data_IF_657697563523
#
_entry.id   IF_657697563523
#
_cell.length_a   1.000
_cell.length_b   1.000
_cell.length_c   1.000
_cell.angle_alpha   90.00
_cell.angle_beta   90.00
_cell.angle_gamma   90.00
#
_symmetry.space_group_name_H-M   'P 1'
#
loop_
_entity.id
_entity.type
_entity.pdbx_description
1 polymer ?
#
# COMPACT_ATOMS: atom_id res chain seq x y z
N UNK A 1 -7.79 -2.62 -1.99
CA UNK A 1 -7.90 -2.46 -3.00
C UNK A 1 -9.38 -1.77 -3.05
N UNK A 2 -9.59 -0.26 -3.35
CA UNK A 2 -10.91 0.12 -3.50
C UNK A 2 -11.10 -0.24 -5.00
N UNK A 3 -12.60 -0.65 -4.70
CA UNK A 3 -13.12 -1.41 -6.12
C UNK A 3 -13.94 0.03 -6.51
N UNK A 4 -14.24 0.80 -5.85
CA UNK A 4 -15.71 1.81 -6.68
C UNK A 4 -14.88 2.99 -7.86
N UNK A 5 -15.41 3.55 -8.67
CA UNK A 5 -15.62 4.44 -9.88
C UNK A 5 -14.34 5.20 -9.33
N UNK A 6 -14.64 5.80 -8.37
CA UNK A 6 -13.71 7.19 -8.05
C UNK A 6 -13.99 7.39 -6.47
N UNK A 7 -13.23 8.01 -5.97
CA UNK A 7 -13.11 8.69 -4.81
C UNK A 7 -14.05 9.76 -4.68
N UNK A 8 -15.16 9.84 -3.65
CA UNK A 8 -15.63 11.11 -3.48
C UNK A 8 -14.95 12.31 -3.20
N UNK A 9 -15.43 13.69 -3.51
CA UNK A 9 -14.05 14.59 -2.98
C UNK A 9 -13.89 15.33 -1.71
N UNK A 10 -15.44 14.66 -0.77
CA UNK A 10 -15.97 14.86 0.49
C UNK A 10 -14.46 13.83 1.20
N UNK A 11 -14.60 12.49 0.76
CA UNK A 11 -14.04 11.65 1.36
C UNK A 11 -12.45 12.34 1.05
N UNK A 12 -11.88 12.84 -0.01
CA UNK A 12 -10.58 13.25 -0.11
C UNK A 12 -10.04 14.12 0.99
N UNK A 13 -10.98 15.34 1.09
CA UNK A 13 -10.88 16.27 1.68
C UNK A 13 -10.93 15.95 3.25
N UNK A 14 -11.46 14.90 3.40
CA UNK A 14 -11.90 14.51 4.92
C UNK A 14 -10.57 13.71 6.20
N UNK A 15 -10.08 12.97 4.63
CA UNK A 15 -8.51 12.64 4.57
C UNK A 15 -7.06 13.08 4.76
N UNK A 16 -7.59 14.63 4.20
CA UNK A 16 -6.77 15.22 4.10
C UNK A 16 -6.86 16.92 4.61
N UNK A 17 -8.02 16.50 5.60
CA UNK A 17 -8.31 18.00 6.61
C UNK A 17 -7.35 18.78 6.83
N UNK A 18 -6.19 17.96 8.28
CA UNK A 18 -5.79 18.36 9.04
C UNK A 18 -4.41 18.95 8.31
N UNK A 19 -4.14 19.09 6.98
CA UNK A 19 -3.16 19.67 6.04
C UNK A 19 -3.83 21.09 5.69
N UNK A 20 -5.15 20.75 5.13
CA UNK A 20 -6.10 22.03 5.05
C UNK A 20 -6.32 22.88 6.44
N UNK A 21 -6.09 22.50 7.05
CA UNK A 21 -6.24 23.40 8.02
C UNK A 21 -4.63 24.42 8.44
N UNK A 22 -3.80 23.61 8.09
CA UNK A 22 -2.52 24.61 8.49
C UNK A 22 -2.50 25.05 6.94
N UNK A 23 -2.93 24.85 5.97
CA UNK A 23 -2.96 25.92 4.63
C UNK A 23 -3.67 27.29 5.19
N UNK A 24 -4.94 26.89 5.25
CA UNK A 24 -5.71 27.84 6.49
C UNK A 24 -5.09 29.17 6.70
N UNK A 25 -4.58 28.55 7.72
CA UNK A 25 -3.20 29.24 8.18
C UNK A 25 -2.41 29.79 7.89
N UNK A 26 -1.72 28.93 7.28
CA UNK A 26 -0.64 29.52 6.45
C UNK A 26 -0.77 30.56 5.28
N UNK A 27 -2.35 30.59 4.56
CA UNK A 27 -2.53 31.57 3.95
C UNK A 27 -3.07 32.85 4.33
N UNK A 28 -4.26 32.46 5.79
CA UNK A 28 -4.56 33.29 6.20
C UNK A 28 -3.23 34.51 6.86
N UNK A 29 -2.53 34.03 7.29
CA UNK A 29 -1.31 34.66 8.30
C UNK A 29 -0.84 35.96 7.76
N UNK A 30 -0.66 35.56 6.26
CA UNK A 30 0.25 36.87 5.98
C UNK A 30 -0.91 37.58 4.94
N UNK A 31 -2.06 37.63 5.06
CA UNK A 31 -2.75 38.13 4.45
C UNK A 31 -3.56 39.12 5.67
N UNK A 32 -3.44 38.70 6.66
CA UNK A 32 -3.59 39.65 7.48
C UNK A 32 -3.00 40.49 8.34
N UNK A 33 -2.02 40.35 7.92
CA UNK A 33 -0.66 40.83 8.40
C UNK A 33 -0.07 41.98 7.35
N UNK A 34 -0.45 41.79 6.30
CA UNK A 34 -0.49 42.46 4.54
C UNK A 34 -1.61 43.66 4.97
N UNK A 35 -2.73 43.58 4.86
CA UNK A 35 -3.85 44.18 4.68
C UNK A 35 -4.37 44.98 6.12
N UNK A 36 -3.86 44.01 7.38
CA UNK A 36 -4.50 45.06 8.50
C UNK A 36 -3.25 45.88 9.49
N UNK A 37 -1.95 45.22 9.28
CA UNK A 37 -0.89 45.36 9.51
C UNK A 37 -0.27 46.82 8.76
N UNK A 38 -0.51 46.73 7.75
CA UNK A 38 0.55 47.15 6.25
C UNK A 38 1.57 46.74 5.87
N UNK A 39 1.93 45.32 6.77
CA UNK A 39 3.14 45.34 5.96
C UNK A 39 3.62 44.83 4.83
N UNK A 40 3.50 45.87 4.09
CA UNK A 40 3.41 45.66 2.29
C UNK A 40 5.02 44.82 1.78
N UNK A 41 6.25 44.99 2.44
CA UNK A 41 7.18 44.38 2.26
C UNK A 41 7.43 43.01 2.49
N UNK A 42 6.16 42.37 3.32
CA UNK A 42 6.01 40.66 2.98
C UNK A 42 5.88 40.22 2.10
N UNK A 43 5.58 40.61 0.87
CA UNK A 43 5.21 40.13 -0.42
C UNK A 43 6.97 40.08 -1.00
N UNK A 44 7.23 38.89 -1.57
CA UNK A 44 8.14 38.01 -2.14
C UNK A 44 7.95 38.58 -3.61
N UNK A 45 8.90 38.20 -4.56
CA UNK A 45 8.86 37.76 -5.72
C UNK A 45 8.02 36.87 -5.96
N UNK A 46 7.18 36.84 -6.94
CA UNK A 46 6.34 35.92 -7.68
C UNK A 46 7.51 34.47 -8.69
N UNK A 47 8.13 35.23 -9.13
CA UNK A 47 9.02 34.19 -9.93
C UNK A 47 10.01 33.49 -9.31
N UNK A 48 10.13 33.70 -8.07
CA UNK A 48 11.18 32.83 -7.09
C UNK A 48 9.80 31.50 -6.99
N UNK A 49 8.80 32.32 -6.24
CA UNK A 49 7.90 30.73 -5.66
C UNK A 49 7.58 30.40 -6.83
N UNK A 50 7.23 30.60 -8.13
CA UNK A 50 6.55 29.94 -9.34
C UNK A 50 7.99 29.01 -9.74
N UNK A 51 8.97 29.43 -9.51
CA UNK A 51 10.49 28.15 -9.39
C UNK A 51 10.70 27.28 -8.89
N UNK A 52 10.19 27.53 -7.82
CA UNK A 52 10.04 26.75 -6.41
C UNK A 52 9.05 26.02 -6.65
N UNK A 53 8.01 26.25 -7.29
CA UNK A 53 6.48 25.38 -7.63
C UNK A 53 7.02 24.38 -8.31
N UNK A 54 7.45 25.11 -9.79
CA UNK A 54 7.93 24.02 -10.87
C UNK A 54 8.76 23.15 -10.40
N UNK A 55 10.00 23.13 -9.19
CA UNK A 55 10.60 22.84 -9.09
C UNK A 55 10.35 21.22 -8.20
N UNK A 56 9.11 21.74 -6.83
CA UNK A 56 8.04 20.76 -6.26
C UNK A 56 7.27 19.48 -7.43
N UNK A 57 7.12 20.22 -8.29
CA UNK A 57 5.78 19.82 -9.25
C UNK A 57 6.59 18.37 -9.90
N UNK A 58 7.85 18.90 -10.32
CA UNK A 58 8.87 17.66 -10.54
C UNK A 58 8.76 16.56 -9.84
N UNK A 59 9.61 17.25 -8.58
CA UNK A 59 9.67 15.85 -7.73
C UNK A 59 8.97 15.22 -6.88
N UNK A 60 7.64 15.91 -6.91
CA UNK A 60 6.31 15.58 -6.57
C UNK A 60 6.46 14.13 -7.77
N UNK A 61 6.06 14.34 -8.83
CA UNK A 61 5.80 13.62 -9.87
C UNK A 61 6.96 12.47 -10.08
N UNK A 62 8.02 12.87 -9.96
CA UNK A 62 8.85 11.40 -10.11
C UNK A 62 9.08 10.23 -8.54
N UNK A 63 8.46 11.30 -7.46
CA UNK A 63 7.70 10.13 -6.06
C UNK A 63 6.80 9.20 -6.98
N UNK A 64 6.01 10.05 -6.92
CA UNK A 64 4.53 9.37 -7.13
C UNK A 64 4.97 8.40 -8.65
N UNK A 65 5.51 8.62 -9.35
CA UNK A 65 5.64 7.48 -10.29
C UNK A 65 6.72 6.57 -9.67
N UNK A 66 7.65 6.72 -9.10
CA UNK A 66 7.83 5.50 -8.29
C UNK A 66 7.54 4.52 -7.30
N UNK A 67 6.52 5.39 -6.25
CA UNK A 67 5.77 5.19 -5.74
C UNK A 67 4.44 4.00 -6.31
N UNK A 68 4.16 4.45 -7.77
CA UNK A 68 3.02 3.68 -8.39
C UNK A 68 3.80 2.29 -8.71
N UNK A 69 5.17 2.16 -9.48
CA UNK A 69 5.50 1.22 -10.04
C UNK A 69 6.25 0.59 -8.86
N UNK A 70 6.33 0.52 -7.94
CA UNK A 70 6.54 -0.11 -6.54
C UNK A 70 4.76 -1.46 -6.22
N UNK A 71 3.84 -0.35 -6.05
CA UNK A 71 3.19 -0.96 -5.59
C UNK A 71 2.51 -1.84 -6.92
N UNK A 72 2.63 -1.49 -8.16
CA UNK A 72 2.64 -2.25 -9.50
C UNK A 72 3.16 -3.68 -9.28
N UNK A 73 4.77 -3.72 -9.18
CA UNK A 73 5.40 -4.45 -8.94
C UNK A 73 4.98 -5.61 -7.81
N UNK A 74 4.12 -4.30 -6.98
CA UNK A 74 4.04 -5.96 -5.51
C UNK A 74 2.66 -6.31 -6.21
N UNK A 75 1.78 -6.24 -6.82
CA UNK A 75 0.53 -6.88 -7.09
C UNK A 75 0.89 -7.72 -8.32
N UNK A 76 1.79 -7.47 -9.10
CA UNK A 76 2.47 -8.76 -10.09
C UNK A 76 2.91 -9.88 -9.52
N UNK A 77 3.95 -9.74 -8.73
CA UNK A 77 4.26 -10.85 -7.34
C UNK A 77 3.47 -11.56 -6.88
N UNK A 78 2.20 -10.78 -6.59
CA UNK A 78 1.15 -11.84 -5.66
C UNK A 78 0.50 -12.26 -6.51
N UNK A 79 0.05 -11.96 -8.22
CA UNK A 79 -0.64 -12.63 -9.37
C UNK A 79 0.25 -13.71 -9.53
N UNK A 80 1.95 -13.80 -9.79
CA UNK A 80 2.52 -14.88 -10.10
C UNK A 80 2.49 -16.19 -9.01
N UNK A 81 2.33 -15.18 -7.68
CA UNK A 81 1.60 -16.28 -6.43
C UNK A 81 0.86 -17.60 -6.62
N UNK A 82 -0.02 -16.38 -6.96
CA UNK A 82 -2.00 -16.98 -6.73
C UNK A 82 -1.59 -18.17 -8.09
N UNK A 83 -1.30 -17.54 -9.77
CA UNK A 83 -1.13 -18.22 -10.77
C UNK A 83 -0.25 -19.68 -10.17
N UNK A 84 0.86 -19.46 -9.98
CA UNK A 84 1.74 -20.76 -9.49
C UNK A 84 1.57 -21.13 -8.14
N UNK A 85 0.47 -20.96 -7.43
CA UNK A 85 -0.58 -21.72 -6.29
C UNK A 85 -1.44 -23.03 -7.18
N UNK A 86 -1.94 -22.13 -8.02
CA UNK A 86 -3.02 -23.03 -8.97
C UNK A 86 -2.35 -24.53 -9.54
N UNK A 87 -0.85 -23.48 -10.10
CA UNK A 87 -0.03 -25.00 -10.50
C UNK A 87 0.22 -25.78 -9.24
N UNK A 88 0.88 -25.30 -8.64
CA UNK A 88 0.88 -26.28 -7.42
C UNK A 88 0.01 -27.06 -7.16
N UNK A 89 -1.20 -26.80 -7.06
CA UNK A 89 -2.40 -27.54 -6.64
C UNK A 89 -2.83 -28.91 -7.89
N UNK A 90 -2.31 -28.17 -9.04
CA UNK A 90 -2.71 -29.45 -10.66
C UNK A 90 -1.86 -30.47 -9.85
N UNK A 91 -0.68 -30.01 -9.80
CA UNK A 91 0.54 -31.08 -10.07
C UNK A 91 0.42 -31.63 -8.55
N UNK A 92 0.19 -31.40 -7.51
CA UNK A 92 0.07 -32.19 -5.76
C UNK A 92 -1.14 -33.00 -6.53
N UNK A 93 -1.67 -32.58 -7.08
CA UNK A 93 -3.19 -33.60 -7.09
C UNK A 93 -3.03 -34.86 -8.54
N UNK A 94 -2.14 -34.45 -9.62
CA UNK A 94 -2.09 -35.25 -10.52
C UNK A 94 -0.79 -36.22 -10.48
N UNK A 95 0.31 -35.65 -10.09
CA UNK A 95 1.66 -35.98 -10.17
C UNK A 95 1.65 -37.28 -8.55
N UNK A 96 1.00 -37.02 -7.75
CA UNK A 96 0.90 -37.75 -6.73
C UNK A 96 -0.19 -38.98 -6.80
N UNK A 97 0.04 -40.20 -6.59
CA UNK A 97 -0.44 -41.36 -6.23
C UNK A 97 -1.71 -41.64 -5.08
N UNK A 98 -1.52 -40.50 -4.00
CA UNK A 98 -2.12 -40.25 -2.41
C UNK A 98 -2.86 -39.07 -2.47
N UNK A 99 -4.01 -39.03 -2.77
CA UNK A 99 -5.07 -37.94 -2.60
C UNK A 99 -4.87 -37.67 -0.87
N UNK A 100 -4.05 -38.07 0.21
CA UNK A 100 -4.13 -37.62 1.29
C UNK A 100 -2.85 -36.74 1.26
N UNK A 101 -1.60 -37.70 0.29
CA UNK A 101 -0.67 -36.89 0.26
C UNK A 101 -0.39 -35.53 -0.33
N UNK A 102 -1.42 -35.46 -1.36
CA UNK A 102 -1.88 -34.43 -2.26
C UNK A 102 -2.42 -32.97 -1.16
N UNK A 103 -3.37 -33.49 -0.65
CA UNK A 103 -3.98 -33.20 0.30
C UNK A 103 -3.16 -32.48 1.22
N UNK A 104 -2.09 -33.10 2.06
CA UNK A 104 -0.91 -32.77 2.92
C UNK A 104 -0.30 -31.70 2.17
N UNK A 105 0.36 -31.48 0.87
CA UNK A 105 1.08 -30.66 0.29
C UNK A 105 0.23 -29.18 0.04
N UNK A 106 -1.24 -29.62 -0.57
CA UNK A 106 -1.60 -28.42 -0.69
C UNK A 106 -2.18 -27.41 0.63
N UNK A 107 -2.45 -28.23 1.79
CA UNK A 107 -2.55 -27.55 3.34
C UNK A 107 -1.47 -26.75 3.91
N UNK A 108 -0.10 -27.51 3.71
CA UNK A 108 1.07 -27.04 4.08
C UNK A 108 1.28 -25.59 3.21
N UNK A 109 0.80 -25.66 1.77
CA UNK A 109 0.92 -24.33 0.97
C UNK A 109 0.03 -23.38 1.16
N UNK A 110 -1.39 -23.74 1.56
CA UNK A 110 -2.23 -22.75 2.33
C UNK A 110 -1.48 -22.42 3.51
N UNK A 111 -0.80 -23.04 4.78
CA UNK A 111 -0.51 -22.08 5.47
C UNK A 111 0.92 -21.28 4.80
N UNK A 112 1.62 -21.82 4.24
CA UNK A 112 2.42 -20.96 3.38
C UNK A 112 2.00 -19.21 3.08
N UNK A 113 0.87 -19.42 2.33
CA UNK A 113 0.06 -18.19 2.05
C UNK A 113 -0.23 -17.53 3.22
N UNK A 114 -0.63 -18.10 4.47
CA UNK A 114 -1.39 -17.81 5.54
C UNK A 114 -0.29 -16.86 6.71
N UNK A 115 1.08 -17.51 6.05
CA UNK A 115 2.54 -16.94 6.86
C UNK A 115 2.52 -15.38 6.42
N UNK A 116 3.10 -16.13 4.62
CA UNK A 116 3.04 -14.72 3.80
C UNK A 116 2.44 -13.38 4.08
N UNK A 117 0.93 -13.92 3.91
CA UNK A 117 -0.36 -12.63 4.18
C UNK A 117 -0.03 -11.87 5.83
N UNK A 118 0.02 -12.71 6.51
CA UNK A 118 0.65 -12.05 7.71
C UNK A 118 1.94 -11.02 7.77
N UNK A 119 3.23 -12.06 7.22
CA UNK A 119 4.43 -11.34 7.56
C UNK A 119 4.31 -10.47 6.56
N UNK A 120 3.51 -9.75 5.61
CA UNK A 120 3.30 -8.51 4.77
C UNK A 120 2.68 -7.66 5.71
N UNK A 121 1.97 -8.09 6.72
CA UNK A 121 1.35 -7.27 7.75
C UNK A 121 1.79 -6.93 8.50
N UNK A 122 2.98 -7.13 9.00
CA UNK A 122 4.18 -6.63 10.45
C UNK A 122 4.40 -4.95 9.75
N UNK A 123 4.05 -4.34 10.71
CA UNK A 123 4.64 -3.17 10.88
C UNK A 123 5.71 -2.51 10.43
N UNK A 124 5.69 -2.05 9.87
CA UNK A 124 7.53 -1.30 9.53
C UNK A 124 7.60 0.22 10.06
N UNK A 125 8.72 0.72 10.39
CA UNK A 125 9.08 2.36 11.06
C UNK A 125 8.30 3.62 9.84
N UNK A 126 8.43 3.10 8.72
CA UNK A 126 8.91 4.08 8.16
C UNK A 126 7.00 3.91 7.10
N UNK A 127 6.16 2.94 7.61
CA UNK A 127 5.05 2.62 6.32
C UNK A 127 4.17 3.43 7.18
N UNK A 128 2.93 4.34 6.41
CA UNK A 128 1.96 5.17 6.33
C UNK A 128 0.76 4.74 7.31
N UNK A 129 0.13 3.81 7.78
CA UNK A 129 -1.03 3.42 8.44
C UNK A 129 -1.01 3.70 9.45
N UNK A 130 0.04 4.31 10.94
CA UNK A 130 0.50 4.49 11.88
C UNK A 130 -0.40 6.18 11.90
N UNK A 131 0.10 6.94 10.51
CA UNK A 131 -0.13 8.32 10.56
C UNK A 131 -2.62 8.63 11.26
N UNK A 132 -2.87 9.79 11.12
CA UNK A 132 -3.85 9.45 11.74
C UNK A 132 -5.00 9.55 11.73
N UNK A 133 -4.66 10.01 10.02
CA UNK A 133 -5.61 10.40 8.81
C UNK A 133 -5.65 8.85 8.47
N UNK A 134 -5.05 7.64 8.19
CA UNK A 134 -4.92 6.78 8.10
C UNK A 134 -5.62 5.84 8.99
N UNK A 135 -5.30 5.82 10.45
CA UNK A 135 -6.07 5.21 11.67
C UNK A 135 -7.98 5.71 11.18
N UNK A 136 -8.14 6.87 11.00
CA UNK A 136 -9.12 7.32 10.93
C UNK A 136 -10.38 6.41 10.01
N UNK A 137 -9.64 6.38 8.54
CA UNK A 137 -9.77 6.03 7.57
C UNK A 137 -9.94 4.37 7.89
N UNK A 138 -8.86 3.65 8.21
CA UNK A 138 -9.26 1.83 8.64
C UNK A 138 -10.12 1.58 9.06
N UNK A 139 -11.03 1.83 10.31
CA UNK A 139 -12.26 1.95 10.79
C UNK A 139 -13.43 1.91 9.58
N UNK A 140 -13.34 2.11 8.76
CA UNK A 140 -14.22 1.60 7.35
C UNK A 140 -14.32 0.66 7.52
N UNK A 141 -13.17 -0.30 7.46
CA UNK A 141 -13.01 -2.00 6.76
C UNK A 141 -12.41 -2.57 7.86
N UNK A 142 -12.26 -3.78 7.88
CA UNK A 142 -12.04 -4.82 8.80
C UNK A 142 -10.67 -5.69 7.75
N UNK A 143 -9.63 -5.84 8.61
CA UNK A 143 -8.58 -6.51 7.96
C UNK A 143 -8.12 -7.54 8.58
N UNK A 144 -8.63 -8.71 7.83
CA UNK A 144 -8.51 -10.31 8.93
C UNK A 144 -7.11 -10.30 9.37
N UNK A 145 -6.03 -10.21 8.97
CA UNK A 145 -5.05 -10.42 9.89
C UNK A 145 -4.67 -9.66 11.27
N UNK A 146 -5.46 -8.71 11.54
CA UNK A 146 -5.26 -7.87 12.37
C UNK A 146 -7.10 -8.26 13.70
N UNK A 147 -7.72 -9.46 13.15
CA UNK A 147 -9.38 -9.68 13.61
C UNK A 147 -8.77 -11.53 14.37
N UNK A 148 -7.87 -12.04 13.75
CA UNK A 148 -7.34 -13.39 14.29
C UNK A 148 -5.86 -13.42 14.18
N UNK A 149 -5.32 -14.60 15.58
CA UNK A 149 -3.96 -14.42 15.54
C UNK A 149 -3.40 -15.32 14.27
N UNK A 150 -2.00 -15.46 13.86
CA UNK A 150 -1.69 -16.03 12.80
C UNK A 150 -1.87 -17.48 13.36
N UNK A 151 -0.99 -18.02 14.52
CA UNK A 151 -1.42 -19.48 14.95
C UNK A 151 -2.91 -20.33 14.87
N UNK A 152 -3.74 -18.62 15.16
CA UNK A 152 -5.07 -19.60 14.37
C UNK A 152 -5.48 -19.95 13.21
N UNK A 153 -4.63 -18.66 12.35
CA UNK A 153 -4.99 -19.25 10.74
C UNK A 153 -4.47 -20.39 10.14
N UNK A 154 -3.21 -20.85 11.00
CA UNK A 154 -1.91 -21.59 10.75
C UNK A 154 -2.65 -23.03 11.43
N UNK A 155 -3.04 -23.10 12.55
CA UNK A 155 -4.46 -24.22 12.82
C UNK A 155 -5.00 -24.61 12.31
N UNK A 156 -5.47 -24.05 11.15
CA UNK A 156 -6.29 -24.64 10.22
C UNK A 156 -5.84 -25.58 8.78
N UNK A 157 -4.61 -25.37 8.90
CA UNK A 157 -4.31 -26.14 7.73
C UNK A 157 -2.89 -26.90 7.99
N UNK A 158 -2.28 -26.70 9.40
CA UNK A 158 -1.63 -27.43 10.03
C UNK A 158 -1.91 -28.99 11.14
N UNK A 159 -1.37 -29.59 11.20
CA UNK A 159 -1.09 -30.63 12.75
C UNK A 159 -0.36 -29.58 13.90
N UNK A 160 -1.21 -30.20 14.75
CA UNK A 160 -0.45 -29.67 16.39
C UNK A 160 0.93 -29.80 16.56
N UNK A 161 1.36 -30.49 15.81
CA UNK A 161 2.99 -30.65 16.03
C UNK A 161 3.67 -30.15 15.02
N UNK A 162 3.33 -30.25 13.52
CA UNK A 162 3.89 -28.50 12.71
C UNK A 162 3.86 -26.81 13.32
N UNK A 163 2.33 -27.41 13.63
CA UNK A 163 2.32 -25.69 14.40
C UNK A 163 3.26 -25.39 14.76
N UNK A 164 3.78 -26.08 16.09
CA UNK A 164 4.60 -25.64 17.05
C UNK A 164 6.18 -25.43 16.81
N UNK A 165 6.21 -26.40 15.47
CA UNK A 165 7.85 -25.91 14.92
C UNK A 165 7.72 -24.60 14.17
N UNK A 166 6.74 -24.25 13.28
CA UNK A 166 6.41 -23.65 12.30
C UNK A 166 6.77 -22.13 13.16
N UNK A 167 6.02 -21.98 14.69
CA UNK A 167 5.70 -20.68 14.89
C UNK A 167 7.13 -20.73 16.10
N UNK A 168 8.42 -21.73 15.93
CA UNK A 168 9.41 -21.34 16.81
C UNK A 168 10.47 -20.68 15.71
N UNK A 169 10.41 -21.11 14.38
CA UNK A 169 10.95 -20.55 13.30
C UNK A 169 11.13 -19.24 13.30
N UNK A 170 11.87 -18.66 12.78
CA UNK A 170 12.42 -16.96 12.57
C UNK A 170 11.52 -16.76 12.06
N UNK A 171 12.19 -17.56 10.49
CA UNK A 171 11.26 -17.04 9.15
C UNK A 171 10.12 -18.28 8.63
N UNK A 172 9.04 -17.87 8.89
CA UNK A 172 7.69 -18.94 9.25
C UNK A 172 7.24 -19.28 8.11
N UNK A 173 7.11 -18.49 7.09
CA UNK A 173 7.01 -18.47 5.72
C UNK A 173 8.16 -19.56 4.68
N UNK A 174 9.27 -19.35 4.88
CA UNK A 174 10.30 -19.87 4.40
C UNK A 174 10.76 -21.56 5.02
N UNK A 175 10.05 -21.12 6.37
CA UNK A 175 10.15 -22.85 7.31
C UNK A 175 9.08 -24.05 6.64
N UNK A 176 8.10 -23.31 6.39
CA UNK A 176 6.88 -23.93 5.61
C UNK A 176 7.48 -24.23 4.37
N UNK A 177 8.37 -23.26 3.09
CA UNK A 177 8.56 -23.76 2.07
C UNK A 177 9.67 -25.14 2.10
N UNK A 178 10.51 -24.79 3.58
CA UNK A 178 11.69 -25.82 3.36
C UNK A 178 11.00 -27.06 3.60
N UNK A 179 10.45 -27.22 4.85
CA UNK A 179 9.53 -28.27 4.87
C UNK A 179 8.72 -29.23 3.81
N UNK A 180 8.38 -28.81 2.75
CA UNK A 180 7.85 -28.67 1.87
C UNK A 180 8.48 -29.86 0.52
N UNK A 181 9.68 -28.95 0.46
CA UNK A 181 10.97 -29.24 -0.02
C UNK A 181 11.66 -30.77 0.42
N UNK A 182 11.27 -31.10 1.75
CA UNK A 182 11.72 -32.07 2.62
C UNK A 182 10.28 -33.09 2.26
N UNK A 183 9.14 -32.70 2.12
CA UNK A 183 8.23 -33.90 2.09
C UNK A 183 8.06 -34.23 0.72
N UNK A 184 8.54 -33.58 -0.92
CA UNK A 184 8.59 -34.01 -2.49
C UNK A 184 9.79 -34.82 -2.01
N UNK A 185 11.44 -34.82 -1.70
CA UNK A 185 12.61 -35.21 -1.27
C UNK A 185 12.02 -36.88 -0.72
N UNK A 186 11.20 -36.79 0.35
CA UNK A 186 10.56 -38.38 0.93
C UNK A 186 9.72 -38.66 0.24
N UNK A 187 9.19 -38.28 -0.78
CA UNK A 187 7.82 -38.71 -1.79
C UNK A 187 8.74 -39.44 -2.96
N UNK A 188 9.85 -39.18 -3.45
CA UNK A 188 10.65 -39.27 -4.21
C UNK A 188 11.22 -40.53 -4.30
N UNK A 189 11.89 -40.12 -2.61
CA UNK A 189 12.78 -41.42 -2.50
C UNK A 189 11.93 -42.87 -1.80
N UNK A 190 10.78 -42.70 -2.25
CA UNK A 190 9.76 -43.49 -1.65
C UNK A 190 9.13 -44.58 -3.02
N UNK A 191 9.88 -43.63 -3.62
CA UNK A 191 9.48 -44.14 -5.33
C UNK A 191 7.87 -43.94 -5.92
N UNK A 192 7.04 -42.75 -4.94
CA UNK A 192 6.25 -42.80 -5.18
C UNK A 192 5.35 -41.65 -6.44
N UNK A 193 7.00 -41.04 -7.11
CA UNK A 193 6.72 -40.05 -8.08
C UNK A 193 8.43 -40.03 -8.74
N UNK A 194 8.00 -39.79 -9.89
CA UNK A 194 8.99 -39.87 -11.25
C UNK A 194 9.73 -38.74 -11.53
N UNK A 195 10.99 -39.24 -11.79
CA UNK A 195 12.12 -38.15 -11.82
C UNK A 195 11.41 -36.37 -12.33
N UNK A 196 10.90 -37.01 -13.35
CA UNK A 196 10.24 -35.73 -14.92
C UNK A 196 9.18 -34.93 -13.23
N UNK A 197 8.51 -35.77 -12.59
CA UNK A 197 7.64 -35.11 -11.58
C UNK A 197 8.22 -34.26 -10.51
N UNK A 198 9.17 -34.93 -10.32
CA UNK A 198 10.19 -33.90 -9.00
C UNK A 198 10.44 -32.75 -9.58
N UNK A 199 11.18 -32.68 -10.77
CA UNK A 199 11.96 -31.61 -10.77
C UNK A 199 10.91 -30.53 -11.38
N UNK A 200 10.39 -30.88 -12.00
CA UNK A 200 8.53 -30.08 -12.32
C UNK A 200 8.54 -29.09 -10.87
N UNK A 201 8.02 -30.20 -9.75
CA UNK A 201 7.14 -29.50 -8.86
C UNK A 201 8.90 -28.73 -8.26
N UNK A 202 9.76 -29.31 -7.51
CA UNK A 202 10.72 -28.36 -7.40
C UNK A 202 11.09 -27.13 -8.14
N UNK A 203 10.87 -27.18 -9.01
CA UNK A 203 10.83 -26.16 -9.86
C UNK A 203 9.93 -24.83 -9.51
N UNK A 204 8.56 -25.42 -8.94
CA UNK A 204 7.49 -24.84 -8.78
C UNK A 204 7.90 -24.08 -7.26
N UNK A 205 8.46 -24.87 -6.30
CA UNK A 205 8.60 -24.64 -4.95
C UNK A 205 10.23 -23.70 -4.87
N UNK A 206 11.14 -23.53 -5.88
CA UNK A 206 11.69 -22.50 -6.13
C UNK A 206 11.10 -21.75 -6.63
N UNK A 207 10.79 -20.99 -7.55
CA UNK A 207 9.42 -19.90 -8.25
C UNK A 207 8.80 -19.29 -6.77
N UNK A 208 8.18 -20.46 -6.07
CA UNK A 208 7.61 -19.72 -4.79
C UNK A 208 8.56 -19.15 -3.54
N UNK A 209 9.98 -19.45 -3.56
CA UNK A 209 10.36 -18.97 -3.16
C UNK A 209 11.63 -17.47 -3.38
N UNK A 210 11.44 -17.54 -5.18
CA UNK A 210 11.73 -16.21 -5.81
C UNK A 210 10.93 -15.21 -5.64
N UNK A 211 9.54 -15.32 -5.55
CA UNK A 211 7.90 -14.53 -5.53
C UNK A 211 8.02 -14.34 -3.71
N UNK A 212 8.12 -14.78 -3.11
CA UNK A 212 8.61 -14.22 -1.84
C UNK A 212 9.71 -13.73 -1.34
N UNK A 213 11.08 -14.04 -1.66
CA UNK A 213 12.05 -12.91 -1.43
C UNK A 213 11.92 -11.27 -2.46
N UNK A 214 10.88 -11.87 -3.64
CA UNK A 214 10.58 -10.06 -4.16
C UNK A 214 10.04 -9.88 -3.15
N UNK A 215 8.61 -10.17 -2.39
CA UNK A 215 7.70 -9.82 -1.85
C UNK A 215 7.96 -9.27 -0.65
N UNK A 216 9.17 -9.72 0.31
CA UNK A 216 9.97 -9.30 1.53
C UNK A 216 10.61 -7.99 0.83
N UNK A 217 11.93 -8.23 -0.19
CA UNK A 217 12.08 -7.39 -0.81
C UNK A 217 11.43 -5.50 -0.84
N UNK A 218 10.18 -6.37 -1.29
CA UNK A 218 9.04 -4.97 -1.76
C UNK A 218 8.74 -4.32 -0.07
N UNK A 219 8.86 -5.22 1.03
CA UNK A 219 8.00 -5.24 2.28
C UNK A 219 9.29 -4.53 3.07
N UNK A 220 10.91 -4.58 2.48
CA UNK A 220 11.89 -4.14 3.79
C UNK A 220 12.59 -2.96 3.23
N UNK A 221 12.97 -3.16 2.05
CA UNK A 221 13.45 -2.45 1.17
C UNK A 221 12.45 -0.62 0.87
N UNK A 222 12.06 -0.18 1.20
CA UNK A 222 11.28 1.22 1.01
C UNK A 222 11.97 2.39 -0.03
N UNK A 223 11.44 3.31 -0.46
CA UNK A 223 11.55 4.82 -1.72
C UNK A 223 12.51 4.69 -0.81
N UNK A 224 13.80 5.67 -1.08
CA UNK A 224 15.13 5.78 -0.27
C UNK A 224 14.63 7.15 0.43
N UNK A 225 15.16 7.19 1.89
CA UNK A 225 14.63 8.08 2.70
C UNK A 225 14.58 9.37 2.60
N UNK A 226 15.87 9.33 2.01
CA UNK A 226 16.99 10.47 1.58
C UNK A 226 15.84 11.93 0.51
N UNK A 227 15.20 11.21 -0.32
CA UNK A 227 14.16 11.46 -1.31
C UNK A 227 12.68 12.06 -0.90
N UNK A 228 12.62 11.03 -0.30
CA UNK A 228 10.99 11.44 0.70
C UNK A 228 11.30 12.27 1.59
N UNK A 229 12.28 12.95 2.40
CA UNK A 229 12.49 13.70 3.26
C UNK A 229 12.68 15.26 2.42
N UNK A 230 13.72 15.58 1.03
CA UNK A 230 13.57 16.39 0.71
C UNK A 230 12.55 16.94 -0.03
N UNK A 231 11.66 15.55 -0.84
CA UNK A 231 10.42 15.83 -1.25
C UNK A 231 9.46 16.78 -0.12
N UNK A 232 9.42 16.34 0.85
CA UNK A 232 8.44 16.93 2.41
C UNK A 232 8.97 18.19 2.70
N UNK A 233 10.60 18.12 2.40
CA UNK A 233 11.17 19.87 2.67
C UNK A 233 10.63 21.02 1.40
N UNK A 234 10.68 20.20 0.05
CA UNK A 234 10.24 21.10 -0.95
C UNK A 234 9.01 21.57 -0.83
N UNK A 235 8.00 20.58 -0.75
CA UNK A 235 6.43 20.86 -0.80
C UNK A 235 6.11 21.67 0.52
N UNK A 236 6.76 21.63 1.40
CA UNK A 236 6.64 22.58 2.83
C UNK A 236 7.08 23.70 3.21
N UNK A 237 7.86 23.97 1.95
CA UNK A 237 8.57 25.27 1.75
C UNK A 237 7.51 25.69 0.15
N UNK A 238 7.21 25.58 -0.53
CA UNK A 238 6.49 25.64 -1.42
C UNK A 238 5.24 26.42 -1.23
N UNK A 239 4.37 25.57 0.31
CA UNK A 239 3.38 25.91 0.87
C UNK A 239 3.75 27.09 1.67
N UNK A 240 4.77 27.29 2.36
CA UNK A 240 4.95 28.55 3.59
C UNK A 240 4.93 29.87 2.80
N UNK A 241 6.15 30.24 1.42
CA UNK A 241 6.31 30.74 0.88
C UNK A 241 5.20 31.35 -0.76
N UNK A 242 3.80 30.48 -0.69
CA UNK A 242 3.25 30.68 -1.88
C UNK A 242 2.14 31.77 -1.66
N UNK A 243 1.46 32.15 -0.23
CA UNK A 243 0.86 32.83 -0.09
C UNK A 243 1.62 34.26 -0.68
N UNK A 244 2.78 34.61 0.29
CA UNK A 244 3.77 35.82 0.53
C UNK A 244 3.96 36.00 -0.93
N UNK A 245 4.10 35.32 -1.50
CA UNK A 245 4.09 35.07 -3.59
C UNK A 245 3.18 36.34 -4.23
N UNK A 246 1.96 35.88 -3.87
CA UNK A 246 0.67 36.11 -3.79
C UNK A 246 0.21 37.51 -3.61
N UNK A 247 0.69 37.71 -2.46
CA UNK A 247 0.10 39.02 -2.09
C UNK A 247 0.61 40.50 -3.04
N UNK A 248 1.41 40.68 -3.61
CA UNK A 248 1.98 41.99 -4.70
C UNK A 248 1.26 41.61 -6.12
N UNK A 249 1.03 40.10 -6.59
CA UNK A 249 -0.27 39.68 -7.69
C UNK A 249 -1.55 40.20 -7.38
N UNK A 250 -2.28 39.81 -6.44
CA UNK A 250 -3.63 40.21 -5.98
C UNK A 250 -3.73 41.42 -5.68
N UNK A 251 -2.89 42.45 -4.97
CA UNK A 251 -2.71 43.40 -4.79
C UNK A 251 -3.31 44.76 -5.95
N UNK A 252 -2.08 44.19 -7.07
CA UNK A 252 -2.11 44.98 -7.92
C UNK A 252 -3.25 45.06 -9.18
N UNK A 253 -4.19 44.27 -9.01
CA UNK A 253 -5.68 43.43 -9.34
C UNK A 253 -6.30 44.92 -8.92
N UNK A 254 -6.08 45.73 -7.84
CA UNK A 254 -6.93 46.31 -7.37
C UNK A 254 -7.14 47.50 -7.99
N UNK A 255 -5.72 48.21 -8.94
CA UNK A 255 -6.01 49.35 -9.99
C UNK A 255 -6.51 49.34 -10.55
N UNK A 256 -6.81 48.23 -11.82
CA UNK A 256 -7.77 48.01 -12.57
C UNK A 256 -8.84 47.65 -12.57
N UNK A 257 -9.48 47.33 -11.19
CA UNK A 257 -11.30 46.82 -10.91
C UNK A 257 -11.86 47.59 -10.59
N UNK A 258 -12.72 47.91 -11.04
CA UNK A 258 -14.03 48.52 -10.44
C UNK A 258 -15.09 47.94 -9.52
N UNK A 259 -15.71 48.27 -8.54
CA UNK A 259 -16.87 47.21 -7.71
C UNK A 259 -16.39 47.34 -6.61
N UNK A 260 -17.34 46.11 -5.44
CA UNK A 260 -17.11 46.01 -4.58
C UNK A 260 -16.37 45.08 -3.80
N UNK A 261 -14.89 44.97 -4.52
CA UNK A 261 -14.28 43.79 -4.51
C UNK A 261 -12.88 44.86 -4.57
N UNK A 262 -13.30 46.15 -4.49
CA UNK A 262 -12.04 46.80 -5.06
C UNK A 262 -11.63 47.15 -3.38
N UNK A 263 -10.28 46.95 -3.11
CA UNK A 263 -9.04 47.01 -2.05
C UNK A 263 -9.20 45.96 -0.88
N UNK A 264 -9.92 44.73 -1.92
CA UNK A 264 -10.00 43.81 -1.16
C UNK A 264 -9.33 42.53 -1.66
N UNK A 265 -8.98 42.60 -2.73
CA UNK A 265 -8.33 41.81 -4.04
C UNK A 265 -7.39 40.49 -2.97
N UNK A 266 -6.73 40.97 -1.96
CA UNK A 266 -5.69 40.37 -1.05
C UNK A 266 -6.34 39.32 -0.80
N UNK A 267 -7.65 39.46 0.31
CA UNK A 267 -8.18 38.61 0.69
C UNK A 267 -8.35 37.10 -0.89
N UNK A 268 -8.57 36.95 -1.63
CA UNK A 268 -8.37 36.10 -2.76
C UNK A 268 -6.83 34.95 -2.12
N UNK A 269 -6.09 36.07 -2.13
CA UNK A 269 -5.16 35.04 -1.80
C UNK A 269 -5.22 33.88 -0.94
N UNK A 270 -5.86 34.09 0.21
CA UNK A 270 -6.20 32.87 0.97
C UNK A 270 -6.86 31.67 0.08
N UNK A 271 -7.85 31.73 -0.94
CA UNK A 271 -8.81 30.24 -1.14
C UNK A 271 -7.59 29.96 -2.30
N UNK A 272 -7.17 30.69 -3.12
CA UNK A 272 -5.84 30.46 -3.79
C UNK A 272 -4.58 30.16 -3.47
N UNK A 273 -3.96 30.41 -2.24
CA UNK A 273 -2.89 29.58 -1.55
C UNK A 273 -3.51 28.06 -1.06
N UNK A 274 -4.72 28.33 -0.65
CA UNK A 274 -5.04 27.08 0.28
C UNK A 274 -5.19 26.06 -1.15
N UNK A 275 -5.94 26.32 -1.93
CA UNK A 275 -6.08 25.12 -3.03
C UNK A 275 -5.07 24.69 -3.99
N UNK A 276 -3.80 25.77 -4.26
CA UNK A 276 -2.57 25.35 -5.05
C UNK A 276 -1.95 24.60 -3.91
N UNK A 277 -1.74 25.04 -2.73
CA UNK A 277 -0.76 24.15 -1.91
C UNK A 277 -1.48 22.69 -1.36
N UNK A 278 -3.11 22.42 -1.85
CA UNK A 278 -3.53 21.31 -1.26
C UNK A 278 -3.32 20.65 -1.86
N UNK A 279 -3.30 20.73 -3.31
CA UNK A 279 -2.75 20.19 -4.40
C UNK A 279 -1.59 19.70 -4.32
N UNK A 280 -0.64 20.10 -4.00
CA UNK A 280 0.72 19.71 -3.68
C UNK A 280 1.46 18.80 -2.43
N UNK A 281 0.70 19.01 -1.53
CA UNK A 281 0.05 18.65 -0.25
C UNK A 281 -0.61 17.01 -0.16
N UNK A 282 -1.34 16.81 -1.08
CA UNK A 282 -2.70 15.94 -1.82
C UNK A 282 -1.70 15.07 -2.37
N UNK A 283 -1.01 15.39 -3.51
CA UNK A 283 -0.12 14.40 -4.03
C UNK A 283 1.08 13.82 -3.75
N UNK A 284 1.71 14.34 -2.29
CA UNK A 284 2.65 14.27 -1.52
C UNK A 284 2.02 12.99 -0.88
N UNK A 285 1.17 12.86 0.01
CA UNK A 285 0.05 12.20 0.72
C UNK A 285 -0.13 10.86 -0.01
N UNK A 286 -0.85 10.84 -0.70
CA UNK A 286 -1.01 9.71 -2.05
C UNK A 286 0.38 8.84 -2.16
N UNK A 287 1.38 9.61 -2.97
CA UNK A 287 2.46 8.67 -3.01
C UNK A 287 2.92 8.44 -1.53
N UNK A 288 2.88 9.00 -0.44
CA UNK A 288 3.14 8.10 0.85
C UNK A 288 2.29 6.89 1.13
N UNK A 289 1.24 7.43 0.97
CA UNK A 289 0.06 6.03 0.70
C UNK A 289 0.35 4.76 -0.34
N UNK A 290 0.70 5.28 -1.06
CA UNK A 290 1.37 4.06 -2.42
C UNK A 290 2.51 3.17 -2.11
N UNK A 291 3.44 3.98 -1.70
CA UNK A 291 4.33 3.49 -1.06
C UNK A 291 4.50 1.89 -0.74
N UNK A 292 3.04 2.14 0.35
CA UNK A 292 3.25 1.05 1.51
C UNK A 292 2.15 0.19 0.66
N UNK A 293 2.53 -1.08 0.12
CA UNK A 293 1.71 -1.70 -0.55
C UNK A 293 1.18 -2.44 -0.10
N UNK A 294 1.28 -3.27 1.37
CA UNK A 294 0.87 -4.61 2.35
C UNK A 294 0.53 -3.81 3.51
N UNK A 295 -0.13 -2.78 4.15
CA UNK A 295 -0.25 -2.41 4.95
C UNK A 295 -2.20 -2.45 5.78
N UNK A 296 -2.46 -2.61 4.39
CA UNK A 296 -4.40 -3.52 4.80
C UNK A 296 -4.89 -1.88 3.77
N UNK A 297 -4.73 -0.77 3.39
CA UNK A 297 -4.76 0.28 3.45
C UNK A 297 -6.16 0.18 1.78
N UNK A 298 -7.13 0.74 1.71
CA UNK A 298 -8.19 1.31 0.42
C UNK A 298 -6.90 1.13 -0.64
N UNK A 299 -6.06 1.69 -0.75
CA UNK A 299 -5.39 1.60 -2.06
C UNK A 299 -4.32 0.77 -2.20
N UNK A 300 -3.99 -0.58 -1.28
CA UNK A 300 -3.06 -1.84 -1.14
C UNK A 300 -3.65 -2.83 -1.99
N UNK A 301 -2.56 -3.41 -2.55
CA UNK A 301 -2.37 -4.95 -2.79
C UNK A 301 -3.69 -5.71 -1.74
N UNK A 302 -4.84 -6.44 -2.73
CA UNK A 302 -5.54 -6.99 -1.94
C UNK A 302 -5.08 -8.60 -1.67
N UNK A 303 -4.03 -8.70 -0.41
CA UNK A 303 -3.39 -9.86 -1.18
C UNK A 303 -4.27 -10.78 -0.30
N UNK A 304 -4.88 -10.51 1.13
CA UNK A 304 -5.85 -11.49 1.77
C UNK A 304 -7.14 -12.18 0.72
N UNK A 305 -7.59 -11.07 -0.12
CA UNK A 305 -8.53 -11.67 -0.90
C UNK A 305 -7.64 -12.66 -2.64
N UNK A 306 -6.76 -12.53 -2.65
CA UNK A 306 -5.89 -13.34 -2.96
C UNK A 306 -5.67 -14.81 -2.82
N UNK A 307 -5.30 -14.62 -1.26
CA UNK A 307 -5.29 -15.59 -0.95
C UNK A 307 -6.28 -16.66 -0.27
N UNK A 308 -7.48 -15.82 -0.34
CA UNK A 308 -8.91 -16.72 -0.32
C UNK A 308 -9.37 -17.17 -1.23
N UNK A 309 -9.04 -16.23 -2.70
CA UNK A 309 -9.09 -17.35 -3.59
C UNK A 309 -8.11 -17.93 -3.98
N UNK A 310 -6.87 -18.08 -3.66
CA UNK A 310 -6.30 -19.11 -4.11
C UNK A 310 -6.71 -20.36 -2.99
N UNK A 311 -7.00 -20.11 -1.60
CA UNK A 311 -7.46 -21.15 -0.64
C UNK A 311 -8.50 -22.00 -1.58
N UNK A 312 -9.94 -21.21 -1.69
CA UNK A 312 -10.98 -21.85 -2.51
C UNK A 312 -10.34 -22.27 -3.88
N UNK A 313 -9.85 -22.30 -4.97
CA UNK A 313 -9.74 -23.06 -6.08
C UNK A 313 -8.79 -24.32 -5.36
N UNK A 314 -7.93 -24.27 -5.15
CA UNK A 314 -6.98 -25.20 -4.14
C UNK A 314 -7.58 -26.34 -3.44
N UNK A 315 -8.58 -26.29 -2.91
CA UNK A 315 -9.55 -26.86 -2.08
C UNK A 315 -10.72 -27.50 -3.13
N UNK A 316 -11.34 -26.58 -4.08
CA UNK A 316 -12.11 -26.83 -4.68
C UNK A 316 -11.22 -28.10 -5.79
N UNK A 317 -9.96 -27.97 -6.48
CA UNK A 317 -9.08 -29.41 -6.56
C UNK A 317 -9.28 -30.46 -6.00
N UNK A 318 -9.53 -30.32 -4.71
CA UNK A 318 -9.67 -31.49 -3.58
C UNK A 318 -10.47 -32.30 -4.05
N UNK A 319 -12.07 -31.76 -4.36
CA UNK A 319 -12.89 -32.25 -4.21
C UNK A 319 -13.74 -31.71 -3.41
N UNK A 320 -13.10 -30.82 -1.89
CA UNK A 320 -14.19 -30.35 -1.27
C UNK A 320 -15.46 -29.21 -1.25
N UNK A 321 -16.30 -29.61 -0.74
CA UNK A 321 -17.57 -29.02 -0.65
C UNK A 321 -17.74 -27.90 0.18
N UNK A 322 -17.50 -27.91 1.33
CA UNK A 322 -17.42 -26.74 2.69
C UNK A 322 -16.54 -25.92 2.16
N UNK A 323 -17.01 -25.12 0.89
CA UNK A 323 -15.32 -24.28 0.90
C UNK A 323 -15.53 -22.72 1.73
N UNK A 324 -14.75 -22.30 1.88
CA UNK A 324 -14.91 -20.75 2.73
C UNK A 324 -15.54 -19.74 1.57
N UNK A 325 -16.03 -18.91 2.37
CA UNK A 325 -16.78 -17.50 1.51
C UNK A 325 -15.62 -16.49 0.75
N UNK A 326 -15.72 -16.08 -0.43
CA UNK A 326 -15.35 -15.18 -0.82
C UNK A 326 -15.30 -13.92 -0.23
N UNK A 327 -13.92 -13.28 -0.08
CA UNK A 327 -13.95 -11.89 1.24
C UNK A 327 -15.04 -10.83 0.25
N UNK A 328 -15.83 -10.11 1.11
CA UNK A 328 -16.86 -9.56 0.17
C UNK A 328 -16.34 -8.10 0.78
N UNK A 329 -16.60 -6.70 -0.41
CA UNK A 329 -15.95 -5.50 -0.37
C UNK A 329 -16.60 -5.08 0.67
N UNK A 330 -16.04 -4.46 2.08
CA UNK A 330 -16.53 -3.37 2.97
C UNK A 330 -16.64 -2.25 2.45
N UNK A 331 -17.51 -1.27 2.31
CA UNK A 331 -16.92 0.06 2.09
C UNK A 331 -16.76 0.17 0.67
N UNK A 332 -16.57 -0.41 -0.26
CA UNK A 332 -16.00 0.08 -1.50
C UNK A 332 -14.80 -1.16 -1.70
N UNK A 333 -14.13 -1.57 -0.26
CA UNK A 333 -12.51 -2.37 0.00
C UNK A 333 -12.76 -3.68 -0.08
N UNK A 334 -11.50 -3.77 -0.89
CA UNK A 334 -11.28 -5.90 -1.01
C UNK A 334 -10.00 -5.16 -0.45
N UNK A 335 -9.59 -6.29 0.53
CA UNK A 335 -8.54 -6.48 1.14
C UNK A 335 -7.56 -7.81 1.00
#
# INVERSE_FOLDING_TARGET
MHIGKSYRISEFIAWTKRDIYLLVVMGVVPVVLYQMADLKWLGIPWTVVALLGTATAFIVGFKNSQTYSRIWEARQVWGDILSSSRAWGVTSRDYLKSAEKAKELIYRHLAWLAAMRYQMREPRPWESSHKTNNIRYSRLYCIPEKETTLEAELAKYLSCEELKEVLLAQNKATYLMSTQGKALKELFAKEEMVVSQFIDMEKVLRDFFLLQGRSERIKDFPYPRQFATINRIFVKLFCLLLPFGLLREFDKLNESLTGIMKGNMVWLVVPFSVLLSWIYTSLEQVGDSTECPFEGSPNDVPISQMCRTAEIDLREMLGETELPPPLEPKNSIVL
#
